data_IF_707731915333
#
_entry.id   IF_707731915333
#
_cell.length_a   1.000
_cell.length_b   1.000
_cell.length_c   1.000
_cell.angle_alpha   90.00
_cell.angle_beta   90.00
_cell.angle_gamma   90.00
#
_symmetry.space_group_name_H-M   'P 1'
#
loop_
_entity.id
_entity.type
_entity.pdbx_description
1 polymer ?
#
# COMPACT_ATOMS: atom_id res chain seq x y z
N UNK A 1 22.63 24.39 20.03
CA UNK A 1 21.28 24.06 19.80
C UNK A 1 21.40 23.35 18.78
N UNK A 2 21.02 21.88 19.17
CA UNK A 2 20.96 20.65 18.28
C UNK A 2 19.36 19.78 18.26
N UNK A 3 19.24 20.28 16.97
CA UNK A 3 18.28 19.88 16.55
C UNK A 3 17.80 18.32 16.14
N UNK A 4 17.35 17.72 17.57
CA UNK A 4 17.67 15.89 17.40
C UNK A 4 16.51 15.94 16.99
N UNK A 5 16.35 15.60 15.04
CA UNK A 5 15.85 14.89 14.19
C UNK A 5 14.97 13.76 14.65
N UNK A 6 14.22 13.68 15.60
CA UNK A 6 14.00 12.40 16.08
C UNK A 6 13.22 11.42 15.17
N UNK A 7 14.06 10.03 14.14
CA UNK A 7 13.29 9.45 13.67
C UNK A 7 12.77 8.20 14.61
N UNK A 8 11.41 8.26 14.06
CA UNK A 8 11.01 6.89 15.01
C UNK A 8 10.61 5.63 14.62
N UNK A 9 11.20 4.72 15.30
CA UNK A 9 11.44 3.51 14.59
C UNK A 9 9.60 2.58 14.99
N UNK A 10 8.94 2.17 13.28
CA UNK A 10 7.62 1.90 13.72
C UNK A 10 7.45 0.21 13.06
N UNK A 11 7.14 -0.48 13.33
CA UNK A 11 6.45 -1.41 12.97
C UNK A 11 5.24 -1.91 12.12
N UNK A 12 4.91 -2.01 11.25
CA UNK A 12 3.84 -2.48 9.99
C UNK A 12 3.87 -3.99 9.70
N UNK A 13 2.61 -4.64 10.08
CA UNK A 13 1.97 -5.68 9.61
C UNK A 13 1.04 -5.69 8.97
N UNK A 14 1.37 -6.27 7.85
CA UNK A 14 0.25 -7.02 6.94
C UNK A 14 -0.02 -8.06 6.52
N UNK A 15 -1.09 -8.50 6.95
CA UNK A 15 -0.82 -10.30 6.89
C UNK A 15 -0.34 -10.79 7.48
N UNK A 16 0.56 -11.85 6.86
CA UNK A 16 1.79 -12.56 7.38
C UNK A 16 3.31 -11.94 7.62
N UNK A 17 2.99 -10.72 6.78
CA UNK A 17 4.47 -9.96 6.71
C UNK A 17 4.40 -8.89 7.41
N UNK A 18 5.25 -8.44 7.76
CA UNK A 18 5.99 -7.00 9.04
C UNK A 18 6.75 -6.41 8.33
N UNK A 19 6.27 -5.34 8.15
CA UNK A 19 7.78 -4.05 7.55
C UNK A 19 7.64 -2.87 8.43
N UNK A 20 8.80 -2.83 8.47
CA UNK A 20 10.03 -1.97 9.37
C UNK A 20 10.41 -0.56 8.57
N UNK A 21 10.24 0.54 9.24
CA UNK A 21 10.22 1.59 8.81
C UNK A 21 10.79 3.03 9.84
N UNK A 22 11.30 3.67 9.05
CA UNK A 22 11.72 5.31 10.18
C UNK A 22 10.68 6.18 9.82
N UNK A 23 9.89 7.09 10.70
CA UNK A 23 9.15 8.20 10.29
C UNK A 23 9.90 9.34 11.40
N UNK A 24 10.12 9.92 10.27
CA UNK A 24 10.79 11.48 10.69
C UNK A 24 9.91 12.37 11.32
N UNK A 25 10.20 12.60 13.07
CA UNK A 25 9.31 13.68 13.46
C UNK A 25 9.73 15.21 13.14
N UNK A 26 10.42 15.73 12.27
CA UNK A 26 10.29 16.84 11.88
C UNK A 26 9.38 18.19 11.79
N UNK A 27 9.26 19.18 12.16
CA UNK A 27 7.82 20.30 12.23
C UNK A 27 7.74 20.44 10.68
N UNK A 28 8.90 20.27 9.42
CA UNK A 28 8.40 20.72 8.52
C UNK A 28 7.83 20.17 7.54
N UNK A 29 7.67 18.47 8.13
CA UNK A 29 7.05 17.68 7.50
C UNK A 29 5.92 17.27 7.20
N UNK A 30 4.71 17.49 6.40
CA UNK A 30 3.13 16.99 6.74
C UNK A 30 2.77 15.94 7.09
N UNK A 31 2.30 15.62 8.13
CA UNK A 31 1.52 14.19 8.70
C UNK A 31 1.22 13.98 7.53
N UNK A 32 0.33 14.32 6.31
CA UNK A 32 -0.04 13.68 5.19
C UNK A 32 0.81 13.09 4.12
N UNK A 33 2.11 13.64 4.38
CA UNK A 33 3.13 13.17 3.74
C UNK A 33 3.68 12.02 3.84
N UNK A 34 3.76 12.19 5.53
CA UNK A 34 4.11 10.71 6.48
C UNK A 34 3.41 9.52 5.98
N UNK A 35 1.78 9.75 6.10
CA UNK A 35 1.21 8.99 5.66
C UNK A 35 1.20 7.65 4.47
N UNK A 36 1.18 8.89 3.51
CA UNK A 36 1.89 8.59 2.00
C UNK A 36 3.00 7.67 1.80
N UNK A 37 4.25 8.13 2.46
CA UNK A 37 5.57 7.54 3.13
C UNK A 37 5.35 6.25 3.48
N UNK A 38 4.44 5.82 4.13
CA UNK A 38 3.65 4.40 4.42
C UNK A 38 3.18 3.80 3.88
N UNK A 39 2.53 4.60 2.88
CA UNK A 39 1.29 3.86 2.00
C UNK A 39 2.27 3.41 0.78
N UNK A 40 3.31 3.94 0.48
CA UNK A 40 4.09 3.34 -0.49
C UNK A 40 5.00 2.47 0.41
N UNK A 41 5.29 2.56 1.28
CA UNK A 41 6.37 0.90 1.56
C UNK A 41 5.91 0.11 1.99
N UNK A 42 4.52 -0.19 1.77
CA UNK A 42 3.58 -1.29 2.09
C UNK A 42 2.87 -1.28 1.35
N UNK A 43 3.24 -0.63 0.00
CA UNK A 43 2.56 -0.60 -1.70
C UNK A 43 0.57 -0.85 -1.08
N UNK A 44 0.66 -0.11 -0.50
CA UNK A 44 -1.21 0.26 -0.40
C UNK A 44 -1.51 1.47 -0.54
N UNK A 45 -2.40 1.61 -1.55
CA UNK A 45 -2.20 3.39 -1.83
C UNK A 45 -3.17 3.97 -1.00
N UNK A 46 -3.30 5.17 -0.64
CA UNK A 46 -3.03 6.19 0.30
C UNK A 46 -4.64 6.14 1.10
N UNK A 47 -5.41 6.10 -0.25
CA UNK A 47 -6.75 6.43 0.06
C UNK A 47 -7.31 4.93 0.60
N UNK A 48 -6.66 3.84 0.82
CA UNK A 48 -7.31 2.36 0.62
C UNK A 48 -6.77 2.24 1.98
N UNK A 49 -5.48 2.97 2.91
CA UNK A 49 -4.27 1.62 3.73
C UNK A 49 -5.36 2.52 4.69
N UNK A 50 -5.33 1.84 5.81
CA UNK A 50 -6.10 1.83 7.04
C UNK A 50 -4.94 1.35 8.28
N UNK A 51 -4.44 2.00 9.22
CA UNK A 51 -3.88 1.44 10.41
C UNK A 51 -4.53 1.55 11.72
N UNK A 52 -4.01 0.31 12.47
CA UNK A 52 -4.47 0.00 13.51
C UNK A 52 -3.72 0.15 14.09
N UNK A 53 -3.54 1.10 15.22
CA UNK A 53 -2.69 1.27 16.78
C UNK A 53 -3.98 1.45 17.73
N UNK A 54 -3.42 0.51 19.29
CA UNK A 54 -3.77 0.42 19.81
C UNK A 54 -5.76 -0.19 19.91
N UNK A 55 -6.06 -0.07 18.80
CA UNK A 55 -7.63 -0.37 18.97
C UNK A 55 -8.17 0.79 18.04
N UNK A 56 -7.55 2.12 17.98
CA UNK A 56 -7.96 3.06 17.51
C UNK A 56 -7.42 3.15 15.78
N UNK A 57 -8.05 3.36 14.83
CA UNK A 57 -8.33 3.63 13.60
C UNK A 57 -7.49 4.73 12.65
N UNK A 58 -6.39 4.81 12.45
CA UNK A 58 -5.98 6.02 11.52
C UNK A 58 -6.10 5.81 10.45
N UNK A 59 -6.21 6.82 9.55
CA UNK A 59 -6.45 6.99 7.95
C UNK A 59 -6.05 8.21 7.70
N UNK A 60 -5.35 8.85 6.30
CA UNK A 60 -4.94 10.06 5.91
C UNK A 60 -5.44 10.88 6.43
N UNK A 61 -6.62 11.05 6.40
CA UNK A 61 -7.66 12.39 7.19
C UNK A 61 -6.98 12.57 8.99
N UNK A 62 -6.85 11.41 9.48
CA UNK A 62 -6.79 11.80 11.08
C UNK A 62 -5.02 11.40 11.91
N UNK A 63 -4.60 11.05 10.52
CA UNK A 63 -2.98 10.81 11.30
C UNK A 63 -2.08 11.83 11.73
N UNK A 64 -2.69 12.67 11.53
CA UNK A 64 -2.12 13.92 12.34
C UNK A 64 -2.36 13.68 13.80
N UNK A 65 -3.52 13.18 14.27
CA UNK A 65 -4.20 12.99 15.69
C UNK A 65 -3.05 12.21 16.69
N UNK A 66 -2.37 11.62 15.60
CA UNK A 66 -1.28 10.52 16.38
C UNK A 66 -0.14 10.96 17.16
N UNK A 67 0.41 10.92 18.30
CA UNK A 67 1.73 11.48 18.65
C UNK A 67 2.26 10.27 18.44
N UNK A 68 3.51 10.39 17.62
CA UNK A 68 4.46 9.47 17.70
C UNK A 68 5.25 9.36 18.58
N UNK A 69 5.34 8.06 18.78
CA UNK A 69 6.38 7.69 19.64
C UNK A 69 7.35 6.25 19.56
N UNK A 70 8.33 5.74 20.41
CA UNK A 70 8.81 4.76 19.69
C UNK A 70 8.27 3.43 19.91
N UNK A 71 8.81 2.43 18.95
CA UNK A 71 8.19 1.58 19.21
C UNK A 71 6.41 0.81 18.55
N UNK A 72 5.91 1.85 17.80
CA UNK A 72 4.68 1.84 17.64
C UNK A 72 4.35 0.56 16.18
N UNK A 73 3.62 -0.40 16.72
CA UNK A 73 3.44 -1.63 16.18
C UNK A 73 1.91 -1.52 15.34
N UNK A 74 1.89 -1.03 14.38
CA UNK A 74 0.65 -0.86 13.64
C UNK A 74 0.33 -2.34 12.83
N UNK A 75 -1.12 -2.34 12.76
CA UNK A 75 -1.87 -3.50 12.06
C UNK A 75 -2.26 -2.56 10.84
N UNK A 76 -1.79 -2.85 9.38
CA UNK A 76 -2.82 -2.65 8.29
C UNK A 76 -3.36 -3.17 7.84
N UNK A 77 -5.08 -2.23 7.00
CA UNK A 77 -5.95 -2.69 6.55
C UNK A 77 -5.77 -2.32 4.99
N UNK A 78 -5.93 -2.73 4.37
CA UNK A 78 -5.75 -2.08 2.53
C UNK A 78 -5.37 -3.12 1.59
N UNK A 79 -5.91 -2.89 0.05
CA UNK A 79 -5.43 -3.80 -1.03
C UNK A 79 -3.87 -3.32 -1.41
N UNK A 80 -2.83 -4.55 -1.41
CA UNK A 80 -2.25 -3.95 -1.94
C UNK A 80 -1.71 -3.98 -3.34
N UNK A 81 -1.23 -2.78 -4.22
CA UNK A 81 -1.42 -3.18 -5.46
C UNK A 81 -0.37 -3.89 -6.07
N UNK A 82 -0.65 -5.51 -6.83
CA UNK A 82 -0.42 -5.75 -7.39
C UNK A 82 0.97 -5.31 -8.54
N UNK A 83 2.51 -5.64 -8.40
CA UNK A 83 3.49 -5.33 -9.01
C UNK A 83 2.78 -5.69 -10.29
N UNK A 84 3.17 -4.86 -11.33
CA UNK A 84 2.75 -4.72 -12.72
C UNK A 84 4.38 -4.46 -13.64
N UNK A 85 5.75 -4.90 -12.94
CA UNK A 85 6.53 -4.91 -13.53
C UNK A 85 6.93 -6.00 -15.05
N UNK A 86 7.48 -5.89 -15.74
CA UNK A 86 7.12 -6.47 -17.03
C UNK A 86 5.76 -6.79 -17.51
N UNK A 87 4.72 -6.49 -17.10
CA UNK A 87 3.26 -6.21 -18.10
C UNK A 87 2.98 -4.76 -18.68
N UNK A 88 2.81 -5.07 -19.94
CA UNK A 88 2.72 -3.71 -20.78
C UNK A 88 1.15 -3.10 -20.17
N UNK A 89 1.29 -2.02 -19.74
CA UNK A 89 -0.04 -0.84 -19.29
C UNK A 89 -1.57 -1.36 -19.77
N UNK A 90 -1.50 -1.23 -21.45
CA UNK A 90 -2.12 -1.72 -22.77
C UNK A 90 -2.93 -2.97 -22.37
N UNK A 91 -2.24 -3.99 -21.85
CA UNK A 91 -2.58 -5.20 -21.69
C UNK A 91 -3.37 -5.26 -20.58
N UNK A 92 -3.19 -4.82 -19.48
CA UNK A 92 -3.58 -4.99 -18.32
C UNK A 92 -5.35 -4.00 -18.67
N UNK A 93 -5.23 -2.79 -19.15
CA UNK A 93 -6.22 -2.40 -19.68
C UNK A 93 -7.09 -2.61 -20.34
N UNK A 94 -6.90 -3.79 -21.25
CA UNK A 94 -7.65 -4.45 -22.02
C UNK A 94 -8.24 -5.22 -21.45
N UNK A 95 -7.64 -6.26 -20.75
CA UNK A 95 -8.02 -7.49 -19.95
C UNK A 95 -9.30 -6.87 -18.76
N UNK A 96 -9.14 -5.47 -18.06
CA UNK A 96 -10.00 -4.92 -17.04
C UNK A 96 -11.46 -4.28 -17.82
N UNK A 97 -11.44 -3.97 -19.17
CA UNK A 97 -12.47 -3.17 -19.63
C UNK A 97 -13.30 -4.59 -20.42
N UNK A 98 -12.72 -5.62 -20.91
CA UNK A 98 -13.20 -6.71 -21.57
C UNK A 98 -14.02 -7.69 -20.50
N UNK A 99 -12.77 -7.77 -19.46
CA UNK A 99 -13.74 -9.40 -18.59
C UNK A 99 -14.40 -8.25 -17.57
N UNK A 100 -14.41 -6.49 -16.73
CA UNK A 100 -15.09 -5.82 -16.60
C UNK A 100 -14.26 -6.34 -14.91
N UNK A 101 -13.02 -6.18 -14.45
CA UNK A 101 -12.55 -6.78 -13.37
C UNK A 101 -11.56 -5.54 -13.00
N UNK A 102 -11.24 -5.64 -11.62
CA UNK A 102 -10.15 -4.81 -10.88
C UNK A 102 -8.76 -4.85 -11.63
N UNK A 103 -8.01 -3.71 -11.43
CA UNK A 103 -6.03 -4.22 -12.01
C UNK A 103 -5.52 -5.06 -11.34
N UNK A 104 -6.05 -5.11 -10.03
CA UNK A 104 -4.49 -6.42 -9.51
C UNK A 104 -5.09 -7.65 -9.77
N UNK A 105 -6.67 -8.27 -10.57
CA UNK A 105 -7.40 -9.49 -11.02
C UNK A 105 -6.77 -9.74 -11.75
N UNK A 106 -6.58 -8.17 -12.67
CA UNK A 106 -6.13 -8.16 -14.34
C UNK A 106 -4.61 -8.67 -14.02
N UNK A 107 -3.84 -8.28 -13.61
CA UNK A 107 -2.25 -8.05 -12.86
C UNK A 107 -1.67 -9.74 -13.22
N UNK A 108 -2.92 -9.92 -12.13
CA UNK A 108 -2.36 -11.64 -11.61
C UNK A 108 -2.52 -12.61 -12.67
N UNK A 109 -3.88 -12.43 -13.53
CA UNK A 109 -3.78 -13.42 -14.66
C UNK A 109 -2.89 -13.02 -15.37
N UNK A 110 -2.55 -11.86 -15.64
CA UNK A 110 -0.65 -11.70 -17.08
C UNK A 110 0.15 -12.24 -16.45
N UNK A 111 0.60 -12.37 -14.94
CA UNK A 111 1.85 -12.74 -14.15
C UNK A 111 1.26 -14.39 -14.53
N UNK A 112 0.33 -14.80 -14.35
CA UNK A 112 0.02 -16.32 -14.97
C UNK A 112 0.21 -17.08 -16.21
N UNK A 113 -0.62 -15.75 -17.66
CA UNK A 113 -0.67 -15.81 -18.69
C UNK A 113 -0.33 -14.24 -19.06
N UNK A 114 1.10 -14.50 -19.54
CA UNK A 114 1.72 -13.23 -20.28
C UNK A 114 0.85 -12.97 -21.64
N UNK A 115 0.08 -13.98 -22.40
CA UNK A 115 -0.19 -13.16 -23.39
C UNK A 115 -1.95 -13.10 -22.85
N UNK A 116 -2.34 -11.80 -23.30
CA UNK A 116 -3.96 -11.57 -22.81
C UNK A 116 -4.72 -12.52 -23.54
N UNK A 117 -4.73 -13.00 -24.64
CA UNK A 117 -5.91 -14.01 -25.13
C UNK A 117 -6.50 -15.01 -24.01
N UNK A 118 -4.93 -15.66 -23.86
CA UNK A 118 -4.68 -16.78 -22.84
C UNK A 118 -5.63 -16.24 -21.43
N UNK A 119 -4.70 -15.13 -20.60
CA UNK A 119 -5.38 -14.66 -19.57
C UNK A 119 -6.44 -13.94 -19.93
N UNK A 120 -7.43 -14.16 -20.48
CA UNK A 120 -8.78 -13.58 -20.84
C UNK A 120 -9.62 -14.95 -21.15
N UNK A 121 -9.20 -16.10 -21.74
CA UNK A 121 -9.57 -17.19 -21.25
C UNK A 121 -9.45 -17.70 -19.96
N UNK A 122 -8.68 -17.59 -19.53
CA UNK A 122 -8.51 -18.12 -17.99
C UNK A 122 -9.20 -17.86 -16.92
N UNK A 123 -9.65 -16.24 -17.26
CA UNK A 123 -10.49 -15.68 -16.33
C UNK A 123 -12.17 -15.89 -16.56
N UNK A 124 -12.20 -16.23 -18.23
CA UNK A 124 -13.83 -16.20 -18.28
C UNK A 124 -14.10 -17.72 -18.41
N UNK A 125 -13.17 -18.57 -17.50
CA UNK A 125 -13.59 -20.17 -17.36
C UNK A 125 -13.24 -20.25 -15.46
N UNK A 126 -12.86 -19.40 -14.94
CA UNK A 126 -13.01 -18.99 -13.60
C UNK A 126 -14.36 -19.02 -12.91
#
# INVERSE_FOLDING_TARGET
MSDSSTSIPISIKYGSTTYHMHLDNQADLPKSEQFNMIANHIHIPSDRLKLIYRGKRFTKDNWHDLPLISNMNFLSIGEQNEDETDIDTKDIECIMHQMKIDRNTAIKALKLYPNVIDAILYLGNK
#
